data_IF_010966910278
#
_entry.id   IF_010966910278
#
_cell.length_a   1.000
_cell.length_b   1.000
_cell.length_c   1.000
_cell.angle_alpha   90.00
_cell.angle_beta   90.00
_cell.angle_gamma   90.00
#
_symmetry.space_group_name_H-M   'P 1'
#
loop_
_entity.id
_entity.type
_entity.pdbx_description
1 polymer ?
#
# COMPACT_ATOMS: atom_id res chain seq x y z
N UNK A 1 0.04 17.36 42.43
CA UNK A 1 0.49 18.44 42.22
C UNK A 1 1.64 18.12 40.85
N UNK A 2 0.42 18.64 39.26
CA UNK A 2 0.50 18.48 38.03
C UNK A 2 0.90 19.86 37.22
N UNK A 3 1.22 20.78 38.46
CA UNK A 3 0.67 22.24 38.09
C UNK A 3 2.11 22.84 37.39
N UNK A 4 3.37 22.51 37.41
CA UNK A 4 4.39 23.00 37.03
C UNK A 4 4.79 22.39 35.26
N UNK A 5 4.18 21.38 34.59
CA UNK A 5 4.52 21.01 33.72
C UNK A 5 3.41 21.34 32.12
N UNK A 6 2.55 21.80 33.07
CA UNK A 6 1.13 22.90 31.80
C UNK A 6 2.12 24.40 31.48
N UNK A 7 3.00 24.42 32.31
CA UNK A 7 3.63 25.83 31.96
C UNK A 7 4.96 25.82 31.00
N UNK A 8 5.08 25.18 30.89
CA UNK A 8 6.83 25.00 29.97
C UNK A 8 5.92 24.84 28.75
N UNK A 9 4.66 24.38 28.50
CA UNK A 9 4.88 24.58 26.76
C UNK A 9 4.20 25.62 26.43
N UNK A 10 3.28 26.78 27.12
CA UNK A 10 2.81 27.76 26.58
C UNK A 10 3.74 28.99 26.60
N UNK A 11 5.15 29.02 26.04
CA UNK A 11 5.84 30.64 26.08
C UNK A 11 6.48 30.34 24.92
N UNK A 12 6.70 29.21 23.68
CA UNK A 12 7.33 29.42 22.80
C UNK A 12 6.67 28.54 21.47
N UNK A 13 5.23 28.66 21.97
CA UNK A 13 4.66 27.94 20.74
C UNK A 13 4.16 29.71 19.76
N UNK A 14 4.05 30.55 20.38
CA UNK A 14 2.93 31.65 19.29
C UNK A 14 3.97 32.12 18.49
N UNK A 15 5.12 32.18 18.30
CA UNK A 15 5.95 32.31 17.10
C UNK A 15 5.80 32.17 16.48
N UNK A 16 6.32 30.22 16.24
CA UNK A 16 5.74 29.71 15.27
C UNK A 16 3.66 29.46 14.36
N UNK A 17 3.05 29.25 15.50
CA UNK A 17 1.79 29.52 14.98
C UNK A 17 1.16 30.45 14.65
N UNK A 18 2.06 31.91 14.27
CA UNK A 18 1.90 33.21 14.30
C UNK A 18 2.29 33.66 12.68
N UNK A 19 3.75 33.06 12.32
CA UNK A 19 4.33 32.65 11.41
C UNK A 19 3.46 31.97 9.92
N UNK A 20 2.96 30.48 10.96
CA UNK A 20 2.16 29.76 10.21
C UNK A 20 0.63 30.34 9.46
N UNK A 21 0.04 31.46 10.82
CA UNK A 21 -0.87 32.03 10.73
C UNK A 21 -0.92 33.12 8.80
N UNK A 22 -0.43 33.60 9.17
CA UNK A 22 -0.08 34.49 8.55
C UNK A 22 0.87 34.70 7.36
N UNK A 23 1.69 32.98 7.11
CA UNK A 23 1.74 32.68 5.93
C UNK A 23 0.86 31.64 4.93
N UNK A 24 -0.31 30.92 5.75
CA UNK A 24 -1.22 30.47 5.12
C UNK A 24 -2.20 31.50 4.53
N UNK A 25 -2.60 33.10 5.20
CA UNK A 25 -3.35 33.91 4.95
C UNK A 25 -2.72 34.52 3.34
N UNK A 26 -1.69 34.16 2.97
CA UNK A 26 -0.98 34.67 2.01
C UNK A 26 -1.23 33.50 0.83
N UNK A 27 -1.11 32.51 1.21
CA UNK A 27 -1.11 31.83 0.27
C UNK A 27 -2.63 31.07 0.14
N UNK A 28 -3.46 31.24 0.68
CA UNK A 28 -5.24 31.37 0.69
C UNK A 28 -5.50 32.40 0.17
N UNK A 29 -4.89 33.71 0.52
CA UNK A 29 -5.73 34.71 -0.65
C UNK A 29 -5.05 34.53 -2.35
N UNK A 30 -4.13 34.03 -2.40
CA UNK A 30 -3.66 33.75 -3.98
C UNK A 30 -4.08 32.41 -4.20
N UNK A 31 -4.58 31.60 -3.86
CA UNK A 31 -5.32 30.30 -4.30
C UNK A 31 -6.96 31.28 -4.38
N UNK A 32 -7.43 31.45 -3.67
CA UNK A 32 -8.38 32.35 -3.73
C UNK A 32 -8.88 33.19 -5.34
N UNK A 33 -8.19 33.67 -5.41
CA UNK A 33 -7.87 34.90 -6.27
C UNK A 33 -7.87 34.20 -7.98
N UNK A 34 -6.44 32.60 -7.93
CA UNK A 34 -6.39 32.17 -8.74
C UNK A 34 -8.18 31.37 -9.13
N UNK A 35 -8.49 30.74 -8.44
CA UNK A 35 -9.69 30.07 -8.29
C UNK A 35 -10.63 30.63 -8.85
N UNK A 36 -10.83 31.98 -8.46
CA UNK A 36 -12.21 32.97 -8.89
C UNK A 36 -11.47 33.46 -10.61
N UNK A 37 -10.51 33.43 -11.03
CA UNK A 37 -10.11 34.36 -12.27
C UNK A 37 -10.31 33.17 -13.07
N UNK A 38 -10.13 31.80 -12.71
CA UNK A 38 -11.29 30.13 -13.41
C UNK A 38 -12.26 30.49 -13.47
N UNK A 39 -12.86 31.63 -12.67
CA UNK A 39 -14.23 31.02 -12.40
C UNK A 39 -15.52 29.40 -12.30
N UNK A 40 -14.06 29.33 -10.90
CA UNK A 40 -14.28 27.95 -10.11
C UNK A 40 -15.33 28.37 -8.99
N UNK A 41 -16.50 27.33 -8.85
CA UNK A 41 -16.80 27.44 -7.04
C UNK A 41 -16.13 26.65 -6.44
N UNK A 42 -16.05 26.96 -5.16
CA UNK A 42 -15.54 26.06 -4.23
C UNK A 42 -16.19 24.49 -4.21
N UNK A 43 -17.42 24.12 -4.59
CA UNK A 43 -17.71 23.31 -4.65
C UNK A 43 -17.13 22.13 -5.28
N UNK A 44 -16.80 23.25 -7.11
CA UNK A 44 -15.94 22.11 -8.02
C UNK A 44 -14.65 21.66 -7.74
N UNK A 45 -14.41 22.54 -6.62
CA UNK A 45 -13.24 22.18 -6.26
C UNK A 45 -13.06 21.20 -5.45
N UNK A 46 -13.87 21.19 -4.78
CA UNK A 46 -14.12 20.07 -3.70
C UNK A 46 -14.35 18.46 -4.64
N UNK A 47 -14.69 18.86 -5.48
CA UNK A 47 -14.66 17.60 -6.88
C UNK A 47 -13.76 17.45 -7.76
N UNK A 48 -12.84 18.23 -7.88
CA UNK A 48 -11.36 18.10 -8.34
C UNK A 48 -10.42 17.18 -6.89
N UNK A 49 -10.93 17.96 -5.87
CA UNK A 49 -9.94 17.71 -4.67
C UNK A 49 -9.95 16.24 -3.83
N UNK A 50 -11.50 16.42 -3.80
CA UNK A 50 -12.04 15.69 -2.65
C UNK A 50 -11.92 16.01 -0.86
N UNK A 51 -11.21 17.44 -1.25
CA UNK A 51 -11.03 18.29 0.38
C UNK A 51 -12.41 18.86 0.68
N UNK A 52 -12.67 18.72 1.68
CA UNK A 52 -14.23 19.08 2.24
C UNK A 52 -14.00 20.38 1.98
N UNK A 53 -15.49 21.07 1.61
CA UNK A 53 -15.38 22.53 1.57
C UNK A 53 -15.45 23.34 2.64
N UNK A 54 -15.46 22.67 4.06
CA UNK A 54 -15.11 23.76 5.34
C UNK A 54 -13.33 23.59 5.16
N UNK A 55 -12.63 23.02 4.68
CA UNK A 55 -10.88 22.71 4.67
C UNK A 55 -10.68 24.15 3.71
N UNK A 56 -11.02 23.83 2.51
CA UNK A 56 -10.94 24.94 1.16
C UNK A 56 -11.09 25.97 1.89
N UNK A 57 -12.59 26.18 2.13
CA UNK A 57 -12.77 27.83 2.96
C UNK A 57 -11.66 28.42 3.93
N UNK A 58 -11.56 26.95 5.25
CA UNK A 58 -10.28 27.54 6.03
C UNK A 58 -9.20 27.82 5.45
N UNK A 59 -8.47 27.63 3.98
CA UNK A 59 -7.30 27.66 3.46
C UNK A 59 -7.71 29.14 2.80
N UNK A 60 -8.53 29.13 1.94
CA UNK A 60 -9.10 30.81 1.82
C UNK A 60 -9.31 31.79 2.73
N UNK A 61 -9.67 31.90 3.79
CA UNK A 61 -9.25 32.69 4.48
C UNK A 61 -8.57 32.84 5.77
N UNK A 62 -7.36 32.05 5.70
CA UNK A 62 -6.08 31.75 6.31
C UNK A 62 -6.86 31.68 7.61
N UNK A 63 -7.88 30.68 8.01
CA UNK A 63 -8.27 30.04 9.03
C UNK A 63 -7.22 29.20 9.83
N UNK A 64 -6.21 29.09 10.27
CA UNK A 64 -5.41 27.96 10.99
C UNK A 64 -6.01 27.30 11.94
N UNK A 65 -6.96 27.38 12.50
CA UNK A 65 -7.92 27.06 14.01
C UNK A 65 -8.39 25.51 13.52
N UNK A 66 -9.05 25.76 12.21
CA UNK A 66 -9.97 24.84 11.62
C UNK A 66 -8.89 23.92 11.17
N UNK A 67 -8.11 23.86 10.70
CA UNK A 67 -7.49 23.40 9.85
C UNK A 67 -6.44 22.14 10.52
N UNK A 68 -5.80 20.98 9.98
CA UNK A 68 -5.51 19.64 10.16
C UNK A 68 -4.21 20.48 11.05
N UNK A 69 -2.99 19.26 11.85
CA UNK A 69 -1.53 19.76 11.85
C UNK A 69 -1.16 20.20 11.11
N UNK A 70 0.20 20.87 10.70
CA UNK A 70 0.89 21.67 9.77
C UNK A 70 1.47 20.92 8.42
N UNK A 71 1.82 19.49 8.73
CA UNK A 71 2.16 18.64 7.67
C UNK A 71 1.19 17.86 6.72
N UNK A 72 -0.32 18.33 7.29
CA UNK A 72 -1.17 17.77 6.71
C UNK A 72 -1.95 18.99 5.74
N UNK A 73 -2.28 20.63 6.72
CA UNK A 73 -2.00 21.50 5.88
C UNK A 73 -1.04 21.74 4.71
N UNK A 74 0.14 21.34 5.28
CA UNK A 74 1.00 21.71 4.00
C UNK A 74 0.31 20.86 2.25
N UNK A 75 0.12 19.41 3.00
CA UNK A 75 -0.41 18.63 1.32
C UNK A 75 -2.01 19.03 1.61
N UNK A 76 -2.66 19.86 2.34
CA UNK A 76 -4.30 20.23 1.45
C UNK A 76 -3.75 21.30 0.52
N UNK A 77 -2.43 22.28 0.95
CA UNK A 77 -2.67 23.42 0.16
C UNK A 77 -1.94 23.06 -1.39
N UNK A 78 -1.17 21.78 -1.28
CA UNK A 78 -0.07 21.07 -2.58
C UNK A 78 -1.72 20.82 -3.91
N UNK A 79 -2.36 20.00 -2.82
CA UNK A 79 -3.09 19.25 -3.71
C UNK A 79 -4.64 20.43 -3.73
N UNK A 80 -5.19 21.56 -3.61
CA UNK A 80 -5.44 22.54 -3.74
C UNK A 80 -4.87 23.03 -4.73
N UNK A 81 -3.77 23.71 -4.58
CA UNK A 81 -3.13 24.24 -5.73
C UNK A 81 -2.38 23.37 -7.09
N UNK A 82 -2.41 22.22 -6.74
CA UNK A 82 -2.36 21.29 -8.16
C UNK A 82 -4.00 21.13 -9.46
N UNK A 83 -4.83 21.44 -7.71
CA UNK A 83 -5.85 21.28 -8.54
C UNK A 83 -6.47 22.63 -10.00
N UNK A 84 -5.83 23.97 -9.19
CA UNK A 84 -5.73 25.32 -10.07
C UNK A 84 -5.15 25.24 -11.35
N UNK A 85 -4.06 23.87 -11.61
CA UNK A 85 -2.81 23.73 -11.96
C UNK A 85 -1.82 24.63 -12.02
N UNK A 86 -1.39 24.83 -10.88
CA UNK A 86 -0.33 25.12 -10.15
C UNK A 86 1.12 24.02 -10.14
N UNK A 87 2.38 24.79 -9.85
CA UNK A 87 3.32 23.59 -9.22
C UNK A 87 3.13 23.68 -8.29
N UNK A 88 1.96 22.48 -7.22
CA UNK A 88 2.02 22.60 -5.98
C UNK A 88 3.01 22.44 -5.15
N UNK A 89 3.56 21.44 -5.66
CA UNK A 89 4.56 21.26 -4.38
C UNK A 89 5.43 22.52 -4.14
N UNK A 90 5.84 23.21 -5.31
CA UNK A 90 6.61 24.48 -4.74
C UNK A 90 5.79 25.56 -4.09
N UNK A 91 4.47 25.31 -4.41
CA UNK A 91 3.30 26.38 -3.85
C UNK A 91 3.20 26.15 -2.15
N UNK A 92 3.15 24.61 -1.46
CA UNK A 92 3.60 25.06 -0.83
C UNK A 92 4.58 24.30 0.39
N UNK A 93 5.95 24.18 -0.13
CA UNK A 93 7.28 24.77 0.27
C UNK A 93 6.87 25.22 1.12
N UNK A 94 6.36 26.70 0.49
CA UNK A 94 6.44 28.01 1.22
C UNK A 94 5.97 28.11 2.52
N UNK A 95 4.71 26.91 2.89
CA UNK A 95 4.29 26.99 4.43
C UNK A 95 4.87 26.01 5.21
N UNK A 96 5.35 26.71 6.62
CA UNK A 96 5.81 26.51 7.46
C UNK A 96 5.77 25.25 8.39
N UNK A 97 6.14 23.91 8.15
CA UNK A 97 5.68 23.15 8.83
C UNK A 97 6.90 22.70 9.67
N UNK A 98 6.49 23.02 11.17
CA UNK A 98 7.89 22.73 11.96
C UNK A 98 8.24 21.63 12.03
N UNK A 99 9.46 21.48 12.52
CA UNK A 99 10.39 20.39 12.58
C UNK A 99 9.77 19.17 13.27
N UNK A 100 8.66 18.63 12.61
CA UNK A 100 7.97 17.41 13.18
C UNK A 100 8.17 16.27 11.97
N UNK A 101 9.64 15.69 12.76
CA UNK A 101 9.61 14.06 11.88
C UNK A 101 8.53 13.45 11.56
N UNK A 102 7.53 13.72 11.00
CA UNK A 102 6.88 13.06 10.32
C UNK A 102 6.93 11.76 9.85
N UNK A 103 6.56 10.31 10.21
CA UNK A 103 6.40 9.26 10.15
C UNK A 103 6.16 8.99 8.22
N UNK A 104 6.91 8.90 7.44
CA UNK A 104 6.56 9.04 5.93
C UNK A 104 5.20 8.85 5.57
N UNK A 105 4.32 9.49 5.53
CA UNK A 105 2.95 8.54 4.65
C UNK A 105 3.45 9.33 3.46
N UNK A 106 4.35 9.13 2.78
CA UNK A 106 4.88 9.15 1.51
C UNK A 106 3.87 8.13 0.45
N UNK A 107 2.35 8.56 0.59
CA UNK A 107 1.48 8.08 -0.54
C UNK A 107 2.37 8.61 -1.71
N UNK A 108 3.44 7.46 -2.00
CA UNK A 108 3.83 7.56 -3.28
C UNK A 108 3.10 6.31 -4.25
N UNK A 109 1.87 6.72 -4.44
CA UNK A 109 1.40 5.66 -5.44
C UNK A 109 2.49 5.07 -6.42
N UNK A 110 3.32 4.63 -6.66
CA UNK A 110 4.04 3.83 -7.46
C UNK A 110 4.82 2.65 -6.87
N UNK A 111 4.16 1.56 -6.57
CA UNK A 111 5.15 0.18 -6.72
C UNK A 111 3.83 -0.64 -7.42
N UNK A 112 3.66 -1.46 -8.88
CA UNK A 112 2.89 -1.98 -9.23
C UNK A 112 2.97 -3.02 -8.93
N UNK A 113 1.72 -4.06 -8.87
CA UNK A 113 0.99 -5.09 -9.10
C UNK A 113 1.78 -6.71 -8.32
N UNK A 114 2.73 -6.01 -6.94
CA UNK A 114 2.87 -7.77 -6.35
C UNK A 114 2.94 -7.61 -4.79
N UNK A 115 1.38 -6.91 -4.41
CA UNK A 115 0.56 -8.04 -3.74
C UNK A 115 0.57 -9.59 -4.05
N UNK A 116 1.97 -10.27 -3.80
CA UNK A 116 1.69 -11.74 -3.93
C UNK A 116 0.42 -12.47 -2.72
N UNK A 117 -0.71 -12.56 -3.63
CA UNK A 117 -1.50 -13.69 -2.82
C UNK A 117 -1.08 -15.02 -2.64
N UNK A 118 -1.32 -15.86 -2.25
CA UNK A 118 -0.91 -17.34 -1.73
C UNK A 118 -0.85 -18.09 -3.10
N UNK A 119 -1.13 -17.73 -4.02
CA UNK A 119 -1.17 -18.78 -5.38
C UNK A 119 -0.05 -19.66 -5.26
N UNK A 120 0.93 -19.07 -5.14
CA UNK A 120 2.40 -20.12 -5.70
C UNK A 120 2.31 -21.62 -4.20
N UNK A 121 1.65 -20.97 -3.23
CA UNK A 121 1.35 -22.53 -1.78
C UNK A 121 0.21 -23.08 -2.87
N UNK A 122 -0.42 -22.44 -3.52
CA UNK A 122 -1.38 -23.40 -4.16
C UNK A 122 -0.97 -24.05 -5.77
N UNK A 123 -0.18 -23.97 -5.70
CA UNK A 123 0.58 -24.62 -7.04
C UNK A 123 1.37 -25.44 -6.77
N UNK A 124 2.49 -25.39 -5.57
CA UNK A 124 3.29 -26.78 -4.60
C UNK A 124 1.97 -27.37 -4.40
N UNK A 125 1.15 -26.96 -3.91
CA UNK A 125 0.11 -28.10 -3.14
C UNK A 125 -0.40 -28.69 -3.92
N UNK A 126 -1.03 -28.46 -5.75
CA UNK A 126 -1.37 -28.75 -6.69
C UNK A 126 0.04 -29.87 -7.26
N UNK A 127 0.98 -29.34 -7.31
CA UNK A 127 2.45 -30.42 -7.79
C UNK A 127 2.49 -31.58 -7.02
N UNK A 128 2.42 -31.24 -5.34
CA UNK A 128 2.56 -32.33 -4.40
C UNK A 128 1.46 -33.62 -4.37
N UNK A 129 0.15 -32.43 -4.64
CA UNK A 129 -0.85 -33.80 -4.81
C UNK A 129 -1.01 -34.84 -5.89
N UNK A 130 -0.25 -33.68 -7.34
CA UNK A 130 -0.17 -34.50 -8.38
C UNK A 130 0.45 -35.54 -8.57
N UNK A 131 1.98 -35.43 -7.97
CA UNK A 131 2.70 -35.54 -8.02
C UNK A 131 2.79 -37.30 -6.72
N UNK A 132 2.04 -36.77 -5.60
CA UNK A 132 1.27 -38.00 -4.85
C UNK A 132 0.33 -39.11 -5.28
N UNK A 133 -0.13 -38.62 -6.28
CA UNK A 133 -0.68 -39.55 -6.79
C UNK A 133 -0.77 -40.34 -7.87
N UNK A 134 -0.03 -39.48 -9.13
CA UNK A 134 0.69 -40.20 -10.02
C UNK A 134 1.95 -40.75 -9.68
N UNK A 135 2.84 -40.43 -8.72
CA UNK A 135 4.01 -40.94 -8.26
C UNK A 135 3.55 -42.41 -7.56
N UNK A 136 2.13 -42.79 -6.83
CA UNK A 136 1.69 -43.70 -5.99
C UNK A 136 0.87 -45.20 -7.34
N UNK A 137 0.54 -43.91 -8.49
CA UNK A 137 -0.41 -45.48 -8.50
C UNK A 137 1.16 -45.96 -10.31
N UNK A 138 1.74 -45.05 -10.41
CA UNK A 138 3.11 -46.24 -11.20
C UNK A 138 4.37 -46.85 -10.28
N UNK A 139 3.86 -46.90 -9.04
CA UNK A 139 4.75 -48.07 -7.78
C UNK A 139 3.91 -48.81 -7.47
N UNK A 140 2.24 -48.52 -7.49
CA UNK A 140 1.67 -49.51 -7.19
C UNK A 140 1.30 -50.70 -8.64
N UNK A 141 1.17 -49.85 -9.67
CA UNK A 141 1.42 -51.02 -11.19
C UNK A 141 2.58 -51.62 -11.79
N UNK A 142 3.42 -50.70 -11.09
CA UNK A 142 4.62 -52.16 -10.75
C UNK A 142 4.97 -53.25 -9.86
N UNK A 143 3.19 -52.96 -9.07
CA UNK A 143 3.59 -54.45 -7.64
C UNK A 143 3.00 -55.59 -8.73
N UNK A 144 2.25 -55.33 -9.76
CA UNK A 144 1.30 -56.41 -10.06
C UNK A 144 2.93 -56.86 -11.45
N UNK A 145 3.57 -56.44 -11.49
CA UNK A 145 4.85 -57.20 -12.61
C UNK A 145 6.27 -57.47 -11.49
N UNK A 146 5.92 -57.94 -10.09
CA UNK A 146 6.53 -59.05 -9.55
C UNK A 146 5.68 -59.60 -9.11
N UNK A 147 4.74 -60.20 -9.20
CA UNK A 147 4.15 -61.42 -8.91
C UNK A 147 3.72 -62.62 -10.06
N UNK A 148 4.25 -62.12 -10.84
CA UNK A 148 4.42 -62.99 -12.01
C UNK A 148 5.51 -63.37 -13.15
N UNK A 149 6.94 -63.20 -12.26
CA UNK A 149 8.00 -63.95 -12.79
C UNK A 149 8.55 -64.75 -11.70
N UNK A 150 7.78 -65.03 -10.62
CA UNK A 150 8.58 -65.98 -9.59
C UNK A 150 8.18 -67.69 -10.03
N UNK A 151 6.96 -67.46 -10.98
CA UNK A 151 6.19 -68.96 -10.98
C UNK A 151 6.67 -69.74 -12.30
N UNK A 152 7.26 -68.69 -13.71
CA UNK A 152 7.50 -69.32 -14.29
C UNK A 152 8.87 -70.05 -14.05
N UNK A 153 9.40 -69.74 -13.39
CA UNK A 153 11.30 -70.21 -13.08
C UNK A 153 10.77 -71.71 -12.41
N UNK A 154 9.86 -71.58 -11.66
CA UNK A 154 9.67 -72.69 -10.68
C UNK A 154 9.15 -74.08 -11.69
N UNK A 155 7.50 -73.67 -12.64
CA UNK A 155 7.51 -74.49 -13.70
C UNK A 155 8.95 -74.92 -15.00
N UNK A 156 9.50 -74.35 -15.17
CA UNK A 156 10.67 -74.52 -16.12
C UNK A 156 11.84 -75.13 -15.57
N UNK A 157 12.24 -75.00 -14.29
CA UNK A 157 13.08 -76.35 -13.40
C UNK A 157 12.40 -77.49 -13.23
N UNK A 158 11.17 -77.81 -13.01
CA UNK A 158 10.84 -79.16 -13.14
C UNK A 158 10.28 -79.67 -14.04
N UNK A 159 10.03 -78.66 -15.08
CA UNK A 159 10.13 -79.62 -16.66
C UNK A 159 11.47 -80.37 -17.24
N UNK A 160 12.59 -79.26 -16.66
CA UNK A 160 13.97 -79.57 -17.60
C UNK A 160 14.59 -81.01 -16.58
N UNK A 161 14.02 -80.95 -15.57
CA UNK A 161 14.58 -81.94 -14.55
C UNK A 161 13.82 -83.58 -15.04
N UNK A 162 12.78 -83.93 -15.53
CA UNK A 162 11.97 -84.82 -15.98
C UNK A 162 12.66 -85.31 -17.89
N UNK A 163 12.94 -84.40 -18.10
CA UNK A 163 13.18 -84.52 -19.62
C UNK A 163 14.65 -85.13 -19.90
N UNK A 164 15.81 -85.83 -19.14
CA UNK A 164 16.72 -86.58 -19.28
C UNK A 164 16.63 -87.54 -19.19
N UNK A 165 16.58 -88.25 -20.34
CA UNK A 165 16.31 -90.08 -20.82
C UNK A 165 18.11 -90.48 -20.54
N UNK A 166 17.91 -91.44 -19.62
CA UNK A 166 19.06 -92.20 -19.63
C UNK A 166 19.23 -93.48 -20.43
#
# INVERSE_FOLDING_TARGET
MNLLRKKAEDIHRPSIEQAQAEKLADLGTKLADIRQKKGLSLDEVVIMTRISRRLLNAIEIGNLKDLPEPIYTQGLLRQFADALGLRGVDFASDFPVGLQKVNESRNKVSEPFLQLRPIHLYLLYIFVVVCSVNGLSGLLNQTELQAEDGNNNQLKVELNSYARPR
#
